data_IF_373219047004
#
_entry.id   IF_373219047004
#
_cell.length_a   1.000
_cell.length_b   1.000
_cell.length_c   1.000
_cell.angle_alpha   90.00
_cell.angle_beta   90.00
_cell.angle_gamma   90.00
#
_symmetry.space_group_name_H-M   'P 1'
#
loop_
_entity.id
_entity.type
_entity.pdbx_description
1 polymer ?
#
# COMPACT_ATOMS: atom_id res chain seq x y z
N UNK A 1 -11.38 -2.16 -8.84
CA UNK A 1 -10.64 -1.94 -7.89
C UNK A 1 -11.11 -0.46 -6.78
N UNK A 2 -11.27 -0.45 -5.77
CA UNK A 2 -11.46 0.55 -5.45
C UNK A 2 -10.49 1.23 -4.76
N UNK A 3 -9.82 2.41 -5.10
CA UNK A 3 -8.59 3.41 -4.49
C UNK A 3 -9.28 4.09 -3.03
N UNK A 4 -10.44 4.06 -3.02
CA UNK A 4 -11.10 4.22 -1.20
C UNK A 4 -9.97 4.14 0.02
N UNK A 5 -9.42 3.41 0.24
CA UNK A 5 -8.70 3.51 0.92
C UNK A 5 -7.07 4.49 1.33
N UNK A 6 -6.82 5.49 -0.09
CA UNK A 6 -6.25 6.43 -0.58
C UNK A 6 -7.18 7.68 -0.38
N UNK A 7 -6.40 8.54 0.44
CA UNK A 7 -6.61 10.22 1.17
C UNK A 7 -7.48 10.56 -0.95
N UNK A 8 -7.93 11.72 -0.55
CA UNK A 8 -8.91 12.42 -1.69
C UNK A 8 -7.51 13.46 -2.58
N UNK A 9 -6.15 13.39 -1.78
CA UNK A 9 -5.09 13.98 -2.37
C UNK A 9 -4.13 12.53 -2.52
N UNK A 10 -4.17 11.74 -2.39
CA UNK A 10 -2.92 10.82 -2.79
C UNK A 10 -2.42 10.50 -4.01
N UNK A 11 -3.42 10.60 -5.21
CA UNK A 11 -2.88 10.87 -6.55
C UNK A 11 -2.36 12.27 -6.87
N UNK A 12 -2.84 13.01 -6.63
CA UNK A 12 -2.13 13.97 -6.78
C UNK A 12 -0.72 14.26 -6.05
N UNK A 13 -0.32 13.84 -4.88
CA UNK A 13 0.57 14.10 -4.41
C UNK A 13 1.48 13.01 -5.05
N UNK A 14 0.82 11.72 -5.71
CA UNK A 14 1.86 10.62 -6.00
C UNK A 14 2.63 11.40 -7.47
N UNK A 15 1.23 12.05 -8.62
CA UNK A 15 1.61 12.97 -9.80
C UNK A 15 2.49 13.88 -9.24
N UNK A 16 2.46 14.62 -8.06
CA UNK A 16 3.65 15.85 -8.43
C UNK A 16 4.96 15.03 -8.35
N UNK A 17 4.57 14.01 -6.95
CA UNK A 17 5.89 13.62 -6.95
C UNK A 17 6.85 12.72 -7.86
N UNK A 18 6.01 12.17 -8.74
CA UNK A 18 6.88 11.47 -9.88
C UNK A 18 7.59 12.36 -10.74
N UNK A 19 6.41 13.76 -11.13
CA UNK A 19 7.43 15.08 -11.96
C UNK A 19 8.08 15.51 -11.55
N UNK A 20 8.33 15.35 -10.33
CA UNK A 20 9.67 15.88 -9.55
C UNK A 20 10.42 14.84 -9.70
N UNK A 21 10.35 13.49 -9.91
CA UNK A 21 11.70 12.76 -9.78
C UNK A 21 11.93 12.50 -11.39
N UNK A 22 11.19 13.08 -12.36
CA UNK A 22 12.13 13.08 -13.89
C UNK A 22 10.76 12.03 -14.24
N UNK A 23 9.58 11.60 -14.15
CA UNK A 23 9.38 10.79 -14.65
C UNK A 23 8.71 11.32 -15.86
N UNK A 24 8.41 10.81 -17.37
CA UNK A 24 7.85 10.97 -18.59
C UNK A 24 7.12 11.65 -18.38
N UNK A 25 5.98 12.86 -19.01
CA UNK A 25 4.65 13.16 -19.18
C UNK A 25 3.76 11.83 -19.99
N UNK A 26 4.50 11.53 -20.68
CA UNK A 26 3.97 10.12 -21.47
C UNK A 26 3.72 8.88 -20.98
N UNK A 27 4.10 8.63 -19.95
CA UNK A 27 4.37 7.31 -19.15
C UNK A 27 3.50 7.88 -17.74
N UNK A 28 3.22 9.21 -17.29
CA UNK A 28 2.56 9.66 -16.13
C UNK A 28 1.57 8.75 -15.85
N UNK A 29 0.45 8.78 -16.38
CA UNK A 29 -0.90 7.87 -15.84
C UNK A 29 -0.34 6.52 -15.80
N UNK A 30 0.40 5.39 -16.36
CA UNK A 30 0.77 4.31 -16.37
C UNK A 30 1.72 4.29 -15.17
N UNK A 31 3.11 5.36 -14.73
CA UNK A 31 3.50 5.26 -13.09
C UNK A 31 2.69 5.38 -12.27
N UNK A 32 1.80 6.50 -12.21
CA UNK A 32 0.83 6.78 -11.21
C UNK A 32 0.19 5.11 -11.07
N UNK A 33 -0.56 4.84 -12.07
CA UNK A 33 -1.35 3.26 -11.76
C UNK A 33 -0.47 2.61 -11.57
N UNK A 34 0.54 2.12 -11.72
CA UNK A 34 1.57 1.01 -11.17
C UNK A 34 2.15 1.24 -10.21
N UNK A 35 2.48 2.81 -9.90
CA UNK A 35 2.72 2.60 -8.09
C UNK A 35 1.94 2.73 -7.41
N UNK A 36 0.82 2.81 -7.41
CA UNK A 36 -0.39 3.64 -6.56
C UNK A 36 -0.86 1.31 -6.30
N UNK A 37 -1.13 0.79 -7.68
CA UNK A 37 -1.50 -0.84 -7.52
C UNK A 37 -0.45 -1.52 -6.49
N UNK A 38 0.51 -1.38 -7.03
CA UNK A 38 2.22 -2.01 -6.10
C UNK A 38 1.84 -1.29 -4.68
N UNK A 39 1.48 -0.06 -4.37
CA UNK A 39 1.59 0.21 -3.03
C UNK A 39 0.48 -0.51 -2.30
N UNK A 40 -0.50 -0.49 -3.18
CA UNK A 40 -1.92 -1.43 -2.47
C UNK A 40 -2.18 -2.75 -2.15
N UNK A 41 -1.16 -3.28 -3.09
CA UNK A 41 -0.22 -4.81 -2.77
C UNK A 41 0.47 -5.09 -2.15
N UNK A 42 1.20 -4.14 -1.40
CA UNK A 42 1.77 -4.19 -0.30
C UNK A 42 0.88 -3.84 1.11
N UNK A 43 0.17 -2.90 0.99
CA UNK A 43 -0.99 -2.92 2.21
C UNK A 43 -1.29 -4.10 2.26
N UNK A 44 -1.65 -4.87 1.44
CA UNK A 44 -2.62 -6.08 1.34
C UNK A 44 -1.68 -7.26 2.07
N UNK A 45 -0.29 -7.31 1.45
CA UNK A 45 0.43 -8.51 1.89
C UNK A 45 1.49 -8.36 2.89
N UNK A 46 2.29 -6.88 3.03
CA UNK A 46 3.52 -7.09 3.80
C UNK A 46 2.83 -6.55 5.35
N UNK A 47 3.14 -7.56 6.47
CA UNK A 47 2.58 -7.46 7.93
C UNK A 47 3.53 -6.68 8.65
N UNK A 48 3.10 -6.27 10.08
CA UNK A 48 4.10 -5.07 11.01
C UNK A 48 5.85 -5.85 10.93
N UNK A 49 5.69 -6.89 11.00
CA UNK A 49 7.40 -7.31 10.56
C UNK A 49 7.98 -7.67 9.12
N UNK A 50 7.45 -6.78 8.20
CA UNK A 50 7.64 -6.99 6.57
C UNK A 50 8.72 -5.61 6.69
N UNK A 51 7.26 -4.52 6.85
CA UNK A 51 7.59 -2.83 7.11
C UNK A 51 8.83 -2.55 7.47
N UNK A 52 8.98 -3.02 8.90
CA UNK A 52 10.25 -2.99 9.53
C UNK A 52 11.08 -3.02 9.21
N UNK A 53 11.39 -3.68 8.06
CA UNK A 53 12.63 -3.81 7.52
C UNK A 53 13.42 -2.58 6.70
N UNK A 54 14.69 -3.02 6.85
CA UNK A 54 15.10 -1.60 5.62
C UNK A 54 14.91 -1.16 4.25
N UNK A 55 14.54 -2.24 3.51
CA UNK A 55 13.53 -2.49 2.17
C UNK A 55 12.34 -2.66 2.41
N UNK A 56 11.72 -1.83 2.16
CA UNK A 56 9.92 -1.90 1.46
C UNK A 56 9.94 -2.75 -0.39
N UNK A 57 9.79 -3.91 -0.33
CA UNK A 57 9.91 -4.25 -2.02
C UNK A 57 9.32 -5.47 -2.15
N UNK A 58 8.94 -5.55 -3.21
CA UNK A 58 7.64 -6.65 -3.86
C UNK A 58 8.33 -7.18 -4.94
N UNK A 59 8.19 -8.43 -5.27
CA UNK A 59 8.64 -9.69 -6.51
C UNK A 59 8.03 -9.03 -7.46
N UNK A 60 8.90 -9.08 -8.77
CA UNK A 60 8.61 -8.30 -10.28
C UNK A 60 7.56 -9.38 -10.46
N UNK A 61 7.59 -10.47 -10.26
CA UNK A 61 6.29 -11.49 -11.21
C UNK A 61 4.94 -10.88 -10.01
N UNK A 62 4.86 -10.41 -9.40
CA UNK A 62 3.24 -9.30 -8.62
C UNK A 62 2.98 -8.00 -10.18
N UNK A 63 3.97 -7.78 -10.60
CA UNK A 63 4.17 -6.84 -11.52
C UNK A 63 2.89 -6.92 -12.56
N UNK A 64 2.18 -8.19 -12.95
CA UNK A 64 1.10 -8.54 -14.05
C UNK A 64 0.45 -8.69 -12.79
N UNK A 65 -0.27 -9.07 -11.85
CA UNK A 65 -1.05 -9.11 -11.04
C UNK A 65 -1.43 -8.00 -10.51
N UNK A 66 -0.19 -6.73 -9.68
CA UNK A 66 -0.90 -5.73 -9.35
C UNK A 66 -1.40 -4.90 -10.19
N UNK A 67 -0.89 -4.52 -11.02
CA UNK A 67 -1.16 -3.79 -12.24
C UNK A 67 -2.01 -4.05 -14.04
N UNK A 68 -3.20 -3.40 -13.57
CA UNK A 68 -3.94 -3.72 -15.32
C UNK A 68 -3.79 -2.96 -16.32
N UNK A 69 -2.57 -1.81 -15.86
CA UNK A 69 -2.29 -1.36 -17.21
C UNK A 69 -1.74 -1.81 -18.20
N UNK A 70 -1.96 -1.28 -19.86
CA UNK A 70 -1.25 -2.46 -20.65
C UNK A 70 0.47 -1.64 -20.82
N UNK A 71 0.74 -0.57 -20.06
CA UNK A 71 2.02 0.01 -20.04
C UNK A 71 2.95 -0.55 -18.82
N UNK A 72 2.73 -1.17 -17.97
CA UNK A 72 2.85 -1.39 -16.69
C UNK A 72 4.24 -1.46 -16.74
N UNK A 73 5.06 -2.44 -17.70
CA UNK A 73 6.62 -2.62 -17.56
C UNK A 73 7.47 -1.29 -18.05
N UNK A 74 6.95 -0.93 -19.01
CA UNK A 74 7.63 0.58 -19.28
C UNK A 74 7.63 1.45 -17.95
N UNK A 75 6.27 1.92 -17.61
CA UNK A 75 6.15 2.09 -16.44
C UNK A 75 7.13 1.69 -14.89
N UNK A 76 7.29 0.79 -14.69
CA UNK A 76 8.01 -0.06 -13.99
C UNK A 76 9.64 0.47 -14.69
N UNK A 77 10.04 0.42 -15.65
CA UNK A 77 11.20 0.82 -16.13
C UNK A 77 11.34 2.30 -15.81
N UNK A 78 10.47 2.94 -15.82
CA UNK A 78 10.56 4.58 -16.04
C UNK A 78 10.66 4.68 -14.36
N UNK A 79 9.79 4.06 -13.61
CA UNK A 79 10.17 4.55 -12.02
C UNK A 79 11.29 3.84 -11.27
N UNK A 80 11.72 3.08 -12.07
CA UNK A 80 13.50 2.57 -11.81
C UNK A 80 14.60 3.59 -12.16
N UNK A 81 14.33 3.72 -13.58
CA UNK A 81 15.45 5.27 -14.34
C UNK A 81 15.03 6.40 -13.15
N UNK A 82 13.35 6.58 -13.14
CA UNK A 82 13.75 7.97 -11.92
C UNK A 82 13.65 7.68 -10.93
N UNK A 83 14.42 6.79 -10.56
CA UNK A 83 14.98 6.66 -9.35
C UNK A 83 13.91 6.53 -7.86
N UNK A 84 12.49 6.42 -8.30
CA UNK A 84 11.71 6.16 -6.95
C UNK A 84 11.33 4.88 -7.38
N UNK A 85 11.41 3.92 -7.32
CA UNK A 85 11.88 2.11 -7.30
C UNK A 85 13.47 2.53 -7.72
N UNK A 86 14.01 0.96 -7.06
CA UNK A 86 15.31 0.35 -7.44
C UNK A 86 14.70 -0.96 -7.87
N UNK A 87 15.48 -1.60 -9.03
CA UNK A 87 15.50 -3.06 -9.02
C UNK A 87 16.66 -3.49 -8.41
N UNK A 88 16.77 -4.63 -8.10
CA UNK A 88 17.18 -5.43 -7.14
C UNK A 88 17.02 -6.93 -7.64
N UNK A 89 17.08 -7.28 -8.62
CA UNK A 89 17.30 -8.46 -9.30
C UNK A 89 16.13 -9.10 -9.60
N UNK A 90 15.30 -9.83 -8.56
CA UNK A 90 13.97 -10.13 -8.49
C UNK A 90 12.56 -9.82 -8.15
N UNK A 91 13.25 -8.25 -7.20
CA UNK A 91 12.63 -7.49 -6.64
C UNK A 91 12.36 -6.15 -7.03
N UNK A 92 11.52 -4.97 -6.85
CA UNK A 92 11.00 -3.93 -6.52
C UNK A 92 11.44 -3.01 -5.82
N UNK A 93 12.41 -2.33 -5.28
CA UNK A 93 12.69 -1.91 -3.95
C UNK A 93 11.64 -0.43 -4.33
N UNK A 94 10.79 0.19 -3.47
CA UNK A 94 10.14 1.25 -2.95
C UNK A 94 11.01 2.56 -2.63
N UNK A 95 11.88 3.16 -3.21
CA UNK A 95 12.49 3.96 -2.29
C UNK A 95 12.05 5.36 -2.18
N UNK A 96 11.27 5.96 -3.07
CA UNK A 96 10.09 7.06 -2.78
C UNK A 96 8.94 7.50 -1.77
N UNK A 97 8.59 7.40 -0.82
CA UNK A 97 7.21 7.28 -0.27
C UNK A 97 7.56 6.20 0.78
N UNK A 98 8.37 5.20 0.94
CA UNK A 98 8.89 4.36 1.96
C UNK A 98 8.30 4.71 3.51
N UNK A 99 8.61 5.89 3.67
CA UNK A 99 8.65 6.17 5.02
C UNK A 99 6.75 5.86 5.59
N UNK A 100 5.73 6.69 4.19
CA UNK A 100 4.86 6.86 4.22
C UNK A 100 4.00 5.60 4.29
N UNK A 101 3.92 4.75 2.99
CA UNK A 101 4.00 3.42 3.46
C UNK A 101 4.12 2.53 4.91
N UNK A 102 5.58 2.93 5.29
CA UNK A 102 5.51 1.93 6.39
C UNK A 102 4.44 2.41 7.64
N UNK A 103 4.55 4.30 7.95
CA UNK A 103 3.57 4.91 8.61
C UNK A 103 2.20 4.29 8.44
N UNK A 104 1.59 4.21 6.99
CA UNK A 104 0.42 3.39 6.85
C UNK A 104 0.18 2.10 7.05
N UNK A 105 0.87 0.79 7.16
CA UNK A 105 0.88 -0.32 7.24
C UNK A 105 0.65 -0.33 8.98
N UNK A 106 1.53 0.57 9.81
CA UNK A 106 1.49 0.35 11.36
C UNK A 106 0.27 1.43 11.59
N UNK A 107 -0.14 2.23 10.78
CA UNK A 107 -1.45 2.63 11.60
C UNK A 107 -2.77 1.22 11.22
N UNK A 108 -2.85 1.03 9.70
CA UNK A 108 -3.38 -0.03 9.56
C UNK A 108 -3.63 -0.94 10.39
N UNK A 109 -2.65 -1.73 10.91
CA UNK A 109 -2.21 -2.65 12.12
C UNK A 109 -3.27 -2.25 13.25
N UNK A 110 -2.32 -1.41 13.27
CA UNK A 110 -3.35 -0.80 15.22
C UNK A 110 -4.47 -0.44 15.30
N UNK A 111 -4.96 -0.39 13.87
CA UNK A 111 -6.74 -0.12 13.93
C UNK A 111 -7.33 -1.24 13.67
N UNK A 112 -6.72 -2.00 13.20
CA UNK A 112 -7.47 -3.70 13.44
C UNK A 112 -7.50 -4.04 14.65
N UNK A 113 -6.20 -4.30 15.32
CA UNK A 113 -5.96 -4.19 16.68
C UNK A 113 -7.15 -3.31 17.75
N UNK A 114 -7.22 -2.84 17.46
CA UNK A 114 -8.54 -1.61 18.20
C UNK A 114 -9.35 -2.02 18.12
N UNK A 115 -10.14 -2.62 16.80
CA UNK A 115 -11.10 -3.03 16.15
C UNK A 115 -11.66 -3.94 16.82
N UNK A 116 -10.55 -5.05 16.94
CA UNK A 116 -10.38 -6.77 17.47
C UNK A 116 -10.31 -6.68 18.87
N UNK A 117 -10.35 -5.64 19.64
CA UNK A 117 -11.01 -5.24 20.94
C UNK A 117 -11.75 -5.19 21.18
N UNK A 118 -12.33 -3.86 20.82
CA UNK A 118 -13.67 -3.40 20.76
C UNK A 118 -14.84 -4.16 20.24
N UNK A 119 -14.57 -5.13 19.56
CA UNK A 119 -15.21 -6.02 18.90
C UNK A 119 -15.80 -6.76 20.30
N UNK A 120 -14.14 -7.49 20.65
CA UNK A 120 -14.68 -8.77 21.84
C UNK A 120 -15.26 -8.05 22.98
N UNK A 121 -14.89 -6.57 23.11
CA UNK A 121 -15.63 -5.70 24.50
C UNK A 121 -16.79 -6.05 24.51
N UNK A 122 -17.47 -5.34 23.17
CA UNK A 122 -19.06 -5.78 22.85
C UNK A 122 -19.75 -7.14 22.99
N UNK A 123 -18.76 -8.46 22.16
CA UNK A 123 -19.37 -9.44 22.16
C UNK A 123 -19.57 -10.16 24.18
N UNK A 124 -18.72 -9.34 24.44
CA UNK A 124 -18.56 -9.84 25.91
C UNK A 124 -19.72 -9.38 27.21
N UNK A 125 -20.05 -7.80 27.07
CA UNK A 125 -21.51 -7.20 27.03
C UNK A 125 -22.45 -7.27 26.74
N UNK A 126 -22.56 -7.94 25.49
CA UNK A 126 -24.23 -8.38 24.87
C UNK A 126 -24.20 -10.07 25.93
N UNK A 127 -23.34 -11.14 25.84
CA UNK A 127 -23.65 -12.34 26.45
C UNK A 127 -23.88 -12.05 27.98
N UNK A 128 -23.20 -10.78 28.45
CA UNK A 128 -23.64 -10.85 30.00
C UNK A 128 -25.07 -10.34 30.21
N UNK A 129 -25.71 -9.40 29.04
CA UNK A 129 -26.66 -8.89 29.33
C UNK A 129 -27.78 -9.99 28.54
N UNK A 130 -27.46 -10.65 27.68
CA UNK A 130 -28.29 -11.84 27.69
C UNK A 130 -28.50 -13.25 29.04
N UNK A 131 -27.38 -13.13 29.63
CA UNK A 131 -27.42 -13.80 30.80
C UNK A 131 -28.17 -13.15 31.82
N UNK A 132 -28.56 -11.58 32.02
CA UNK A 132 -29.41 -11.21 32.83
C UNK A 132 -30.63 -11.36 32.85
N UNK A 133 -30.85 -11.51 31.48
CA UNK A 133 -32.36 -11.16 30.82
C UNK A 133 -33.14 -12.53 30.74
N UNK A 134 -32.24 -13.67 31.47
CA UNK A 134 -32.71 -15.66 31.70
C UNK A 134 -32.66 -15.54 33.19
N UNK A 135 -31.78 -15.11 34.25
CA UNK A 135 -32.17 -14.98 35.20
C UNK A 135 -33.39 -14.18 35.93
#
# INVERSE_FOLDING_TARGET
MTYAKFGTEYFDQLVAMLLDAGVSEALEDACVRTAAEAQHYMFSRLGPREVQRDAINFPKRFLEKASDSPLRDDAAKELVRSGVWRDTGDRYEIIHGRRDIKSGIMAQHKKLERDARSQRAARARKRKEAAQEVS
#
